data_IF_839033755097
#
_entry.id   IF_839033755097
#
_cell.length_a   1.000
_cell.length_b   1.000
_cell.length_c   1.000
_cell.angle_alpha   90.00
_cell.angle_beta   90.00
_cell.angle_gamma   90.00
#
_symmetry.space_group_name_H-M   'P 1'
#
loop_
_entity.id
_entity.type
_entity.pdbx_description
1 polymer ?
#
# COMPACT_ATOMS: atom_id res chain seq x y z
N UNK A 1 25.08 -18.50 6.47
CA UNK A 1 24.01 -19.45 7.41
C UNK A 1 23.20 -18.70 8.21
N UNK A 2 21.68 -19.17 7.34
CA UNK A 2 21.05 -18.61 8.07
C UNK A 2 21.11 -19.17 9.96
N UNK A 3 20.25 -18.63 10.84
CA UNK A 3 20.61 -19.14 12.06
C UNK A 3 19.47 -19.94 12.32
N UNK A 4 19.60 -21.54 12.44
CA UNK A 4 18.07 -22.36 12.40
C UNK A 4 17.88 -22.00 14.09
N UNK A 5 16.47 -21.33 14.10
CA UNK A 5 16.08 -21.02 15.38
C UNK A 5 15.08 -22.23 15.83
N UNK A 6 14.63 -23.06 15.29
CA UNK A 6 14.18 -23.66 15.18
C UNK A 6 14.18 -25.88 14.65
N UNK A 7 15.47 -25.97 15.60
CA UNK A 7 16.17 -27.11 15.12
C UNK A 7 15.43 -28.15 15.48
N UNK A 8 14.46 -28.24 16.20
CA UNK A 8 13.68 -29.75 16.33
C UNK A 8 12.34 -29.78 15.50
N UNK A 9 11.87 -28.56 14.85
CA UNK A 9 10.71 -28.16 14.67
C UNK A 9 11.03 -27.51 12.99
N UNK A 10 11.09 -28.04 11.85
CA UNK A 10 11.80 -27.85 10.77
C UNK A 10 10.57 -26.89 10.01
N UNK A 11 9.21 -27.42 9.96
CA UNK A 11 8.24 -26.53 9.35
C UNK A 11 7.76 -25.47 9.96
N UNK A 12 8.54 -25.53 11.41
CA UNK A 12 8.15 -23.46 11.85
C UNK A 12 9.25 -22.90 11.05
N UNK A 13 10.65 -23.33 11.09
CA UNK A 13 11.46 -22.60 10.57
C UNK A 13 11.45 -21.94 8.82
N UNK A 14 11.13 -23.07 8.30
CA UNK A 14 10.20 -22.84 6.80
C UNK A 14 8.86 -21.44 6.96
N UNK A 15 8.03 -21.80 7.99
CA UNK A 15 7.04 -20.71 7.68
C UNK A 15 7.79 -19.44 8.16
N UNK A 16 9.16 -19.29 9.37
CA UNK A 16 9.57 -18.14 9.39
C UNK A 16 10.27 -17.53 8.15
N UNK A 17 10.51 -18.02 7.57
CA UNK A 17 11.66 -17.94 5.94
C UNK A 17 10.72 -17.31 5.64
N UNK A 18 9.52 -17.79 5.11
CA UNK A 18 8.18 -17.21 4.68
C UNK A 18 7.45 -15.90 4.84
N UNK A 19 7.52 -15.93 6.20
CA UNK A 19 7.47 -14.63 6.67
C UNK A 19 8.67 -13.17 6.65
N UNK A 20 9.56 -14.08 6.75
CA UNK A 20 10.62 -12.58 6.63
C UNK A 20 10.74 -11.91 5.18
N UNK A 21 10.36 -13.33 4.01
CA UNK A 21 10.91 -12.98 2.74
C UNK A 21 9.52 -11.99 1.71
N UNK A 22 8.45 -12.44 2.52
CA UNK A 22 7.13 -11.32 2.39
C UNK A 22 7.27 -10.21 2.90
N UNK A 23 7.96 -10.34 4.59
CA UNK A 23 8.14 -8.71 5.02
C UNK A 23 8.88 -8.37 4.30
N UNK A 24 10.38 -8.53 3.50
CA UNK A 24 11.04 -8.00 3.12
C UNK A 24 10.78 -7.31 1.36
N UNK A 25 10.47 -8.74 0.83
CA UNK A 25 10.08 -8.70 -0.56
C UNK A 25 9.44 -7.96 -1.26
N UNK A 26 7.93 -7.93 0.25
CA UNK A 26 7.01 -7.16 -0.88
C UNK A 26 7.00 -5.51 -0.80
N UNK A 27 8.29 -5.16 0.57
CA UNK A 27 8.17 -3.64 0.46
C UNK A 27 9.34 -3.00 -0.55
N UNK A 28 10.09 -4.01 -0.67
CA UNK A 28 11.35 -4.45 -1.80
C UNK A 28 10.31 -4.07 -3.37
N UNK A 29 9.71 -4.96 -3.72
CA UNK A 29 8.76 -4.88 -5.11
C UNK A 29 8.15 -3.51 -5.29
N UNK A 30 7.65 -2.71 -3.70
CA UNK A 30 6.96 -1.16 -4.06
C UNK A 30 7.52 -0.28 -4.36
N UNK A 31 8.66 -0.64 -3.32
CA UNK A 31 10.19 0.57 -3.48
C UNK A 31 10.92 0.27 -4.75
N UNK A 32 11.15 -0.16 -5.87
CA UNK A 32 11.53 -0.58 -6.99
C UNK A 32 13.18 -0.32 -6.83
N UNK A 33 14.05 -0.90 -6.08
CA UNK A 33 15.05 0.24 -5.64
C UNK A 33 16.22 0.07 -6.82
N UNK A 34 16.24 -0.91 -8.06
CA UNK A 34 17.03 -0.79 -9.00
C UNK A 34 16.37 0.01 -10.34
N UNK A 35 17.32 0.91 -10.99
CA UNK A 35 16.74 1.54 -12.26
C UNK A 35 16.45 0.58 -13.16
N UNK A 36 15.42 0.45 -13.45
CA UNK A 36 14.34 0.18 -14.56
C UNK A 36 13.55 -1.38 -14.19
N UNK A 37 12.65 -1.18 -14.84
CA UNK A 37 11.43 -2.29 -14.85
C UNK A 37 11.89 -3.36 -14.75
N UNK A 38 12.46 -4.11 -15.55
CA UNK A 38 13.27 -5.59 -15.67
C UNK A 38 14.09 -6.17 -14.56
N UNK A 39 14.69 -5.67 -13.87
CA UNK A 39 15.43 -6.25 -12.44
C UNK A 39 14.57 -6.37 -11.53
N UNK A 40 13.46 -5.39 -10.95
CA UNK A 40 12.59 -5.07 -10.05
C UNK A 40 12.10 -6.62 -10.11
N UNK A 41 11.09 -6.66 -11.46
CA UNK A 41 10.30 -7.43 -11.98
C UNK A 41 10.96 -8.87 -11.91
N UNK A 42 11.93 -9.36 -12.70
CA UNK A 42 12.96 -10.23 -12.05
C UNK A 42 13.11 -10.88 -10.66
N UNK A 43 13.65 -9.84 -9.57
CA UNK A 43 13.87 -10.06 -8.17
C UNK A 43 12.76 -10.38 -7.43
N UNK A 44 11.58 -9.66 -8.10
CA UNK A 44 9.63 -9.92 -7.53
C UNK A 44 9.21 -10.81 -7.77
N UNK A 45 9.70 -11.29 -9.04
CA UNK A 45 9.36 -13.03 -9.41
C UNK A 45 10.36 -14.14 -8.68
N UNK A 46 11.39 -13.93 -8.68
CA UNK A 46 12.68 -14.88 -7.86
C UNK A 46 11.84 -14.93 -6.65
N UNK A 47 11.61 -13.66 -5.95
CA UNK A 47 11.33 -13.96 -4.29
C UNK A 47 10.12 -14.68 -4.38
N UNK A 48 8.73 -14.67 -5.51
CA UNK A 48 7.12 -14.96 -5.35
C UNK A 48 8.23 -16.80 -5.10
N UNK A 49 8.56 -16.91 -6.56
CA UNK A 49 8.86 -18.43 -6.56
C UNK A 49 9.92 -18.89 -5.29
N UNK A 50 10.80 -18.38 -4.49
CA UNK A 50 11.65 -19.09 -3.16
C UNK A 50 10.40 -19.27 -2.55
N UNK A 51 9.56 -18.19 -2.57
CA UNK A 51 8.23 -18.31 -1.28
C UNK A 51 7.30 -19.64 -1.95
N UNK A 52 6.92 -19.93 -2.76
CA UNK A 52 5.86 -20.49 -3.35
C UNK A 52 6.74 -22.13 -3.00
N UNK A 53 7.83 -22.29 -3.18
CA UNK A 53 8.47 -23.26 -3.17
C UNK A 53 9.24 -23.70 -1.52
N UNK A 54 9.11 -22.41 -0.58
CA UNK A 54 9.23 -23.15 0.59
C UNK A 54 7.75 -23.25 1.45
N UNK A 55 6.73 -22.66 0.78
CA UNK A 55 5.26 -23.23 0.82
C UNK A 55 5.33 -24.36 0.72
N UNK A 56 5.48 -24.91 -0.26
CA UNK A 56 5.67 -26.14 -1.01
C UNK A 56 6.12 -27.59 0.06
N UNK A 57 7.43 -26.82 0.25
CA UNK A 57 8.35 -27.59 1.12
C UNK A 57 7.92 -27.92 2.65
N UNK A 58 7.56 -26.91 3.14
CA UNK A 58 7.07 -27.14 3.97
C UNK A 58 5.55 -27.57 4.56
N UNK A 59 4.53 -28.12 3.79
CA UNK A 59 3.94 -29.11 3.48
C UNK A 59 4.29 -30.20 3.51
N UNK A 60 5.35 -30.81 2.66
CA UNK A 60 6.04 -32.32 1.94
C UNK A 60 6.66 -32.42 3.24
N UNK A 61 7.19 -31.83 4.60
CA UNK A 61 8.05 -31.94 5.37
C UNK A 61 7.11 -33.00 6.40
N UNK A 62 7.03 -34.45 6.06
CA UNK A 62 6.18 -35.32 7.06
C UNK A 62 6.95 -35.11 8.42
N UNK A 63 5.82 -34.71 9.32
CA UNK A 63 6.11 -34.54 10.63
C UNK A 63 4.93 -35.69 11.09
N UNK A 64 5.59 -36.43 12.48
CA UNK A 64 4.85 -37.55 12.61
C UNK A 64 4.11 -36.75 14.16
N UNK A 65 3.66 -35.58 14.24
CA UNK A 65 2.41 -34.61 14.76
C UNK A 65 1.97 -34.03 13.75
N UNK A 66 0.76 -34.53 13.28
CA UNK A 66 0.15 -34.20 12.37
C UNK A 66 -1.31 -33.09 12.25
N UNK A 67 -1.38 -33.58 14.11
CA UNK A 67 -2.12 -32.23 15.06
C UNK A 67 -1.92 -30.85 15.01
N UNK A 68 -0.41 -31.01 15.37
CA UNK A 68 0.16 -29.98 15.81
C UNK A 68 0.52 -28.99 14.42
N UNK A 69 1.28 -29.59 13.23
CA UNK A 69 1.42 -28.85 12.12
C UNK A 69 -0.04 -28.42 11.38
N UNK A 70 -1.16 -28.99 11.70
CA UNK A 70 -2.17 -28.56 11.08
C UNK A 70 -2.85 -27.19 11.91
N UNK A 71 -2.86 -27.19 13.20
CA UNK A 71 -3.00 -26.08 14.30
C UNK A 71 -2.08 -24.82 13.48
N UNK A 72 -0.83 -25.41 13.62
CA UNK A 72 0.08 -24.42 12.94
C UNK A 72 0.06 -23.19 12.03
N UNK A 73 -0.14 -24.17 10.99
CA UNK A 73 -1.07 -23.88 9.23
C UNK A 73 -2.17 -22.97 9.77
N UNK A 74 -3.21 -23.71 10.55
CA UNK A 74 -4.52 -22.94 10.58
C UNK A 74 -4.13 -21.34 11.72
N UNK A 75 -3.18 -21.25 11.77
CA UNK A 75 -2.96 -19.84 12.30
C UNK A 75 -2.23 -19.39 12.12
N UNK A 76 -1.13 -20.07 11.10
CA UNK A 76 -0.80 -19.31 10.02
C UNK A 76 -1.56 -18.37 8.86
N UNK A 77 -2.53 -19.55 8.29
CA UNK A 77 -3.10 -19.15 7.21
C UNK A 77 -4.29 -17.92 8.08
N UNK A 78 -4.46 -18.55 8.86
CA UNK A 78 -5.37 -17.30 9.73
C UNK A 78 -5.20 -15.88 9.75
N UNK A 79 -3.83 -16.16 10.10
CA UNK A 79 -3.38 -14.38 10.33
C UNK A 79 -3.16 -14.21 9.20
N UNK A 80 -2.84 -14.19 7.98
CA UNK A 80 -2.94 -13.68 6.82
C UNK A 80 -4.67 -13.40 5.95
N UNK A 81 -5.51 -14.39 6.16
CA UNK A 81 -6.50 -14.13 5.96
C UNK A 81 -7.42 -13.04 6.67
N UNK A 82 -7.13 -13.15 8.09
CA UNK A 82 -7.57 -11.75 8.81
C UNK A 82 -7.27 -10.69 8.45
N UNK A 83 -5.66 -10.40 8.63
CA UNK A 83 -5.32 -9.42 7.81
C UNK A 83 -5.57 -8.73 6.24
N UNK A 84 -5.69 -9.68 6.09
CA UNK A 84 -6.18 -9.18 4.57
C UNK A 84 -7.70 -8.91 4.31
N UNK A 85 -8.68 -9.61 4.64
CA UNK A 85 -10.16 -8.85 5.26
C UNK A 85 -10.18 -7.97 6.00
N UNK A 86 -9.24 -7.53 6.94
CA UNK A 86 -9.11 -6.11 7.58
C UNK A 86 -8.77 -5.45 6.35
N UNK A 87 -7.53 -5.32 6.19
CA UNK A 87 -7.25 -4.45 4.68
C UNK A 87 -8.00 -4.13 3.64
N UNK A 88 -8.66 -5.13 3.60
CA UNK A 88 -10.02 -5.35 2.28
C UNK A 88 -11.12 -4.49 3.02
N UNK A 89 -11.51 -4.37 4.22
CA UNK A 89 -12.26 -3.83 4.42
C UNK A 89 -12.01 -1.87 5.46
N UNK A 90 -11.33 -2.17 5.52
CA UNK A 90 -9.95 -0.33 5.89
C UNK A 90 -10.54 0.03 4.37
N UNK A 91 -10.08 -0.21 3.41
CA UNK A 91 -10.02 0.05 1.46
C UNK A 91 -11.37 0.52 1.19
N UNK A 92 -12.62 -0.51 1.30
CA UNK A 92 -13.50 -0.08 1.20
C UNK A 92 -14.69 0.44 2.02
N UNK A 93 -14.12 0.97 3.15
CA UNK A 93 -14.90 1.88 3.75
C UNK A 93 -14.53 3.28 3.65
N UNK A 94 -13.25 3.32 3.58
CA UNK A 94 -12.26 4.70 2.97
C UNK A 94 -13.13 4.63 1.48
N UNK A 95 -13.31 4.19 0.75
CA UNK A 95 -13.62 4.35 -0.58
C UNK A 95 -15.32 4.85 -0.82
N UNK A 96 -15.88 4.18 0.36
CA UNK A 96 -17.03 4.55 0.59
C UNK A 96 -17.46 5.93 1.23
N UNK A 97 -16.46 5.88 2.67
CA UNK A 97 -16.48 7.16 3.29
C UNK A 97 -16.39 8.75 2.00
N UNK A 98 -15.44 8.35 1.46
CA UNK A 98 -14.54 9.36 0.30
C UNK A 98 -15.72 9.30 -0.67
N UNK A 99 -16.69 8.29 -1.07
CA UNK A 99 -17.69 8.85 -2.11
C UNK A 99 -19.12 9.90 -1.32
N UNK A 100 -19.48 9.27 -0.39
CA UNK A 100 -20.18 10.20 0.55
C UNK A 100 -19.70 11.65 1.27
N UNK A 101 -18.38 11.19 1.50
CA UNK A 101 -17.66 12.70 2.17
C UNK A 101 -16.57 13.02 1.02
N UNK A 102 -17.15 13.32 -0.38
CA UNK A 102 -16.07 13.81 -1.38
C UNK A 102 -15.39 15.32 -0.66
N UNK A 103 -13.79 14.71 -0.27
CA UNK A 103 -12.91 16.42 0.01
C UNK A 103 -13.23 17.12 -1.14
N UNK A 104 -14.17 18.76 -0.63
CA UNK A 104 -14.06 19.38 -1.92
C UNK A 104 -12.70 19.95 -2.58
N UNK A 105 -12.72 19.18 -3.58
CA UNK A 105 -10.96 20.09 -4.37
C UNK A 105 -10.42 21.28 -3.69
N UNK A 106 -11.72 22.60 -3.87
CA UNK A 106 -11.61 23.95 -3.57
C UNK A 106 -12.56 24.34 -2.55
N UNK A 107 -12.01 25.30 -1.51
CA UNK A 107 -12.24 25.16 -0.43
C UNK A 107 -13.37 27.06 -0.51
N UNK A 108 -12.70 27.70 -1.84
CA UNK A 108 -13.16 28.96 -2.39
C UNK A 108 -12.83 29.18 -3.38
N UNK A 109 -13.77 30.26 -4.08
CA UNK A 109 -13.56 30.28 -5.08
C UNK A 109 -13.62 32.15 -5.69
N UNK A 110 -12.19 32.49 -6.42
CA UNK A 110 -12.28 33.69 -6.30
C UNK A 110 -12.43 34.14 -7.66
N UNK A 111 -13.46 35.00 -8.11
CA UNK A 111 -13.77 35.53 -9.05
C UNK A 111 -12.93 37.42 -9.12
N UNK A 112 -12.71 37.47 -10.09
CA UNK A 112 -12.26 38.55 -10.59
C UNK A 112 -12.80 39.49 -11.67
N UNK A 113 -13.15 40.92 -11.85
CA UNK A 113 -14.18 41.33 -12.53
C UNK A 113 -13.48 42.21 -13.86
N UNK A 114 -11.85 42.63 -14.04
CA UNK A 114 -11.29 43.07 -14.69
C UNK A 114 -9.61 42.60 -14.98
N UNK A 115 -8.88 42.78 -16.06
CA UNK A 115 -7.64 41.97 -16.24
C UNK A 115 -6.39 42.97 -14.92
N UNK A 116 -6.77 43.98 -14.67
CA UNK A 116 -6.02 44.80 -13.64
C UNK A 116 -6.55 44.29 -12.35
N UNK A 117 -7.66 43.50 -11.64
CA UNK A 117 -7.41 43.19 -10.30
C UNK A 117 -6.59 41.47 -10.69
N UNK A 118 -6.26 41.26 -11.42
CA UNK A 118 -5.82 38.72 -11.41
C UNK A 118 -5.09 39.26 -10.56
N UNK A 119 -3.90 39.97 -10.31
CA UNK A 119 -2.32 40.12 -9.71
C UNK A 119 -3.19 40.09 -8.35
N UNK A 120 -3.52 41.13 -8.11
CA UNK A 120 -4.83 41.28 -6.46
C UNK A 120 -5.36 39.50 -6.43
N UNK A 121 -6.00 39.28 -7.27
CA UNK A 121 -6.89 38.28 -6.80
C UNK A 121 -6.07 36.78 -6.87
N UNK A 122 -4.92 37.03 -7.40
CA UNK A 122 -3.96 35.81 -7.32
C UNK A 122 -2.96 36.33 -6.01
N UNK A 123 -2.65 37.49 -5.44
CA UNK A 123 -2.00 37.42 -4.36
C UNK A 123 -3.11 37.16 -3.15
N UNK A 124 -4.66 37.62 -3.08
CA UNK A 124 -5.28 37.00 -2.38
C UNK A 124 -5.90 35.18 -2.27
N UNK A 125 -5.26 34.46 -3.22
CA UNK A 125 -5.36 32.77 -3.42
C UNK A 125 -4.53 32.50 -2.47
N UNK A 126 -3.09 33.13 -3.04
CA UNK A 126 -1.80 33.06 -2.25
C UNK A 126 -1.81 32.91 -0.89
N UNK A 127 -2.17 33.98 -0.01
CA UNK A 127 -2.80 34.28 1.36
C UNK A 127 -3.74 33.50 1.68
N UNK A 128 -4.82 33.62 1.01
CA UNK A 128 -6.05 32.57 1.42
C UNK A 128 -5.22 31.03 1.61
N UNK A 129 -5.15 30.34 0.74
CA UNK A 129 -4.21 29.04 0.98
C UNK A 129 -3.54 28.99 1.70
N UNK A 130 -2.27 30.02 2.36
CA UNK A 130 -0.88 30.07 3.56
C UNK A 130 -1.66 29.70 4.44
N UNK A 131 -2.61 30.50 5.02
CA UNK A 131 -3.13 30.93 6.25
C UNK A 131 -4.72 29.59 6.55
N UNK A 132 -5.13 29.13 5.69
CA UNK A 132 -6.04 27.92 5.85
C UNK A 132 -5.72 26.66 5.49
N UNK A 133 -4.60 26.77 4.75
CA UNK A 133 -4.42 25.13 4.59
C UNK A 133 -4.92 24.64 2.78
N UNK A 134 -6.20 25.12 2.82
CA UNK A 134 -6.80 24.57 1.92
C UNK A 134 -6.85 25.12 0.89
N UNK A 135 -6.73 24.55 -1.14
CA UNK A 135 -6.94 25.51 -1.92
C UNK A 135 -7.71 25.88 -2.14
N UNK A 136 -7.75 26.74 -3.16
CA UNK A 136 -8.67 27.97 -3.61
C UNK A 136 -8.50 27.80 -5.24
N UNK A 137 -10.01 27.89 -5.73
CA UNK A 137 -10.18 28.06 -7.22
C UNK A 137 -9.97 29.86 -7.75
N UNK A 138 -8.76 29.83 -8.60
CA UNK A 138 -9.06 31.20 -9.30
C UNK A 138 -10.00 31.18 -10.66
N UNK A 139 -10.76 31.90 -10.58
CA UNK A 139 -11.46 32.02 -12.21
C UNK A 139 -10.59 32.78 -12.63
N UNK A 140 -10.24 32.31 -14.21
CA UNK A 140 -9.45 32.61 -15.08
C UNK A 140 -10.73 33.51 -16.14
N UNK A 141 -10.42 35.16 -15.98
CA UNK A 141 -11.39 35.62 -17.16
C UNK A 141 -11.49 35.17 -18.04
N UNK A 142 -11.75 34.60 -18.93
CA UNK A 142 -12.28 34.22 -20.28
C UNK A 142 -13.24 33.36 -20.40
N UNK A 143 -14.66 33.58 -19.77
CA UNK A 143 -15.89 32.89 -20.24
C UNK A 143 -16.91 32.87 -21.43
N UNK A 144 -15.74 34.09 -22.56
CA UNK A 144 -16.56 34.87 -23.81
C UNK A 144 -16.24 33.79 -24.84
N UNK A 145 -15.69 32.63 -24.24
CA UNK A 145 -15.28 31.52 -25.48
C UNK A 145 -16.29 29.90 -25.29
N UNK A 146 -17.51 29.94 -24.41
CA UNK A 146 -17.84 29.50 -24.00
C UNK A 146 -19.81 29.43 -24.81
#
# INVERSE_FOLDING_TARGET
LLPVVFANHGHRQIHAFVIVLLFTGFPQAMLQPYRGLAPNVLEALVASCLTMLLLGAGFLLGTENREVVTNDLQIFFGIFITLGCLGFSITVCRQVYLRFFPDPRYFAFLSHHKGGCSVGARVMKIELERKLGKKCFLDSDNLDSL
#
